data_IF_589367297162
#
_entry.id   IF_589367297162
#
_cell.length_a   1.000
_cell.length_b   1.000
_cell.length_c   1.000
_cell.angle_alpha   90.00
_cell.angle_beta   90.00
_cell.angle_gamma   90.00
#
_symmetry.space_group_name_H-M   'P 1'
#
loop_
_entity.id
_entity.type
_entity.pdbx_description
1 polymer ?
#
# COMPACT_ATOMS: atom_id res chain seq x y z
N UNK A 1 36.11 -46.26 48.19
CA UNK A 1 37.50 -45.20 48.54
C UNK A 1 38.45 -46.48 47.57
N UNK A 2 38.48 -46.71 46.49
CA UNK A 2 39.86 -46.66 45.84
C UNK A 2 40.29 -46.61 44.61
N UNK A 3 41.33 -45.75 44.39
CA UNK A 3 41.75 -45.31 42.95
C UNK A 3 43.04 -46.56 42.25
N UNK A 4 43.19 -46.20 40.74
CA UNK A 4 44.13 -46.95 39.90
C UNK A 4 44.03 -45.75 38.74
N UNK A 5 45.16 -45.02 39.04
CA UNK A 5 46.45 -44.64 38.21
C UNK A 5 46.92 -44.82 36.77
N UNK A 6 47.29 -43.83 35.87
CA UNK A 6 47.95 -43.62 34.76
C UNK A 6 48.57 -44.62 33.30
N UNK A 7 48.56 -44.17 32.66
CA UNK A 7 49.60 -42.69 31.77
C UNK A 7 49.54 -42.53 30.09
N UNK A 8 50.03 -41.07 29.78
CA UNK A 8 50.44 -40.58 28.94
C UNK A 8 51.19 -41.13 27.67
N UNK A 9 50.57 -40.52 26.04
CA UNK A 9 51.42 -40.75 25.51
C UNK A 9 51.52 -39.36 24.73
N UNK A 10 52.89 -39.32 23.62
CA UNK A 10 53.09 -37.98 23.65
C UNK A 10 53.29 -38.55 22.01
N UNK A 11 52.85 -37.55 21.03
CA UNK A 11 53.02 -37.52 19.25
C UNK A 11 53.68 -36.50 18.68
N UNK A 12 54.39 -36.30 18.14
CA UNK A 12 55.02 -35.07 17.10
C UNK A 12 54.54 -34.76 15.87
N UNK A 13 54.25 -33.77 15.89
CA UNK A 13 53.75 -32.31 14.71
C UNK A 13 54.58 -32.12 13.61
N UNK A 14 54.18 -32.21 12.22
CA UNK A 14 54.92 -31.58 11.12
C UNK A 14 54.58 -30.59 10.06
N UNK A 15 54.97 -29.89 10.04
CA UNK A 15 54.74 -27.93 9.77
C UNK A 15 54.76 -28.04 7.95
N UNK A 16 53.96 -27.87 7.54
CA UNK A 16 53.61 -27.71 6.30
C UNK A 16 53.49 -26.23 6.02
N UNK A 17 54.34 -25.20 5.33
CA UNK A 17 54.09 -23.57 4.74
C UNK A 17 53.01 -23.84 3.64
N UNK A 18 52.34 -22.97 3.85
CA UNK A 18 51.23 -22.69 2.29
C UNK A 18 51.08 -21.03 2.08
N UNK A 19 51.81 -20.80 1.01
CA UNK A 19 51.95 -18.87 0.73
C UNK A 19 49.84 -18.67 0.29
N UNK A 20 49.76 -17.60 0.75
CA UNK A 20 48.32 -16.83 0.24
C UNK A 20 48.60 -15.77 -1.11
N UNK A 21 47.40 -16.14 -1.58
CA UNK A 21 46.77 -15.67 -2.68
C UNK A 21 45.91 -14.43 -2.41
N UNK A 22 46.02 -13.50 -2.52
CA UNK A 22 45.13 -11.67 -2.29
C UNK A 22 44.12 -11.88 -3.44
N UNK A 23 42.33 -12.52 -2.58
CA UNK A 23 41.00 -12.23 -3.98
C UNK A 23 40.85 -10.52 -3.17
N UNK A 24 40.80 -9.87 -4.58
CA UNK A 24 39.96 -8.51 -4.23
C UNK A 24 38.61 -8.46 -3.65
N UNK A 25 38.21 -7.68 -2.10
CA UNK A 25 37.03 -8.01 -1.35
C UNK A 25 36.20 -6.75 -1.61
N UNK A 26 35.16 -6.83 -2.99
CA UNK A 26 34.23 -5.94 -3.08
C UNK A 26 33.22 -5.97 -2.04
N UNK A 27 33.42 -4.54 -1.42
CA UNK A 27 32.70 -3.85 -0.08
C UNK A 27 31.67 -2.76 -0.63
N UNK A 28 30.64 -3.52 -0.88
CA UNK A 28 28.97 -2.88 -0.96
C UNK A 28 28.68 -1.73 0.15
N UNK A 29 28.37 -0.89 0.03
CA UNK A 29 27.75 0.34 1.02
C UNK A 29 26.56 -0.24 0.68
N UNK A 30 25.48 -0.64 1.64
CA UNK A 30 24.02 -0.49 1.50
C UNK A 30 23.84 1.29 2.01
N UNK A 31 23.22 2.10 1.02
CA UNK A 31 23.09 3.59 1.60
C UNK A 31 21.43 3.57 2.17
N UNK A 32 21.74 4.15 3.46
CA UNK A 32 19.98 3.91 3.81
C UNK A 32 19.24 4.97 3.60
N UNK A 33 17.92 4.45 3.30
CA UNK A 33 16.89 4.89 3.00
C UNK A 33 16.34 5.61 3.83
N UNK A 34 16.32 6.65 3.25
CA UNK A 34 15.45 7.85 4.10
C UNK A 34 13.78 8.01 4.16
N UNK A 35 12.94 7.07 5.18
CA UNK A 35 11.72 7.25 4.84
C UNK A 35 11.32 8.51 6.02
N UNK A 36 10.53 9.27 4.70
CA UNK A 36 10.09 10.68 5.23
C UNK A 36 8.82 10.20 5.58
N UNK A 37 7.67 10.36 6.80
CA UNK A 37 6.38 9.83 6.78
C UNK A 37 6.16 11.37 6.73
N UNK A 38 5.29 11.36 5.68
CA UNK A 38 4.07 12.77 5.64
C UNK A 38 3.01 12.19 5.68
N UNK A 39 2.00 13.15 6.78
CA UNK A 39 1.01 13.11 7.09
C UNK A 39 0.26 14.23 6.40
N UNK A 40 -1.11 13.49 6.27
CA UNK A 40 -1.76 14.58 5.36
C UNK A 40 -3.15 14.76 6.26
N UNK A 41 -4.00 15.80 6.30
CA UNK A 41 -5.41 15.68 6.80
C UNK A 41 -6.10 15.32 5.87
N UNK A 42 -7.19 14.31 6.64
CA UNK A 42 -8.04 13.69 5.51
C UNK A 42 -9.66 14.08 6.24
N UNK A 43 -10.61 13.89 5.12
CA UNK A 43 -11.55 13.78 5.72
C UNK A 43 -12.15 12.54 5.66
N UNK A 44 -13.17 12.21 7.13
CA UNK A 44 -14.07 10.59 6.74
C UNK A 44 -15.43 11.05 6.74
N UNK A 45 -16.21 9.95 6.36
CA UNK A 45 -17.31 10.02 6.33
C UNK A 45 -17.75 8.78 6.73
N UNK A 46 -18.57 8.24 7.15
CA UNK A 46 -19.38 6.74 7.14
C UNK A 46 -19.92 6.61 6.06
N UNK A 47 -20.27 5.43 5.22
CA UNK A 47 -20.66 4.82 4.37
C UNK A 47 -21.63 3.18 4.97
N UNK A 48 -22.89 3.26 4.95
CA UNK A 48 -23.41 2.48 5.43
C UNK A 48 -24.70 1.47 4.30
N UNK A 49 -24.67 -0.17 4.14
CA UNK A 49 -25.25 -0.39 3.07
C UNK A 49 -25.82 -1.69 3.32
N UNK A 50 -26.81 -2.60 2.67
CA UNK A 50 -26.89 -3.82 3.39
C UNK A 50 -26.95 -4.32 1.71
N UNK A 51 -26.56 -5.78 2.02
CA UNK A 51 -26.12 -6.55 0.66
C UNK A 51 -27.24 -7.66 1.11
N UNK A 52 -27.90 -8.08 -0.44
CA UNK A 52 -28.77 -9.54 -0.07
C UNK A 52 -28.18 -11.19 0.33
N UNK A 53 -26.52 -10.97 0.27
CA UNK A 53 -25.75 -11.93 0.47
C UNK A 53 -26.31 -12.56 2.46
N UNK A 54 -26.24 -14.07 2.43
CA UNK A 54 -26.38 -14.85 3.77
C UNK A 54 -24.94 -14.12 4.65
N UNK A 55 -25.30 -13.62 6.12
CA UNK A 55 -24.51 -13.67 6.79
C UNK A 55 -24.23 -14.70 7.69
N UNK A 56 -22.42 -15.08 7.62
CA UNK A 56 -22.32 -15.95 8.32
C UNK A 56 -21.36 -15.42 9.51
N UNK A 57 -21.24 -16.32 10.19
CA UNK A 57 -20.27 -15.93 11.66
C UNK A 57 -19.42 -15.22 11.51
N UNK A 58 -18.71 -15.85 10.78
CA UNK A 58 -17.11 -15.73 10.31
C UNK A 58 -16.95 -13.99 9.58
N UNK A 59 -18.24 -13.75 9.02
CA UNK A 59 -17.83 -12.38 8.55
C UNK A 59 -17.95 -11.15 10.12
N UNK A 60 -18.46 -11.81 11.07
CA UNK A 60 -18.26 -11.00 12.27
C UNK A 60 -16.64 -10.62 12.66
N UNK A 61 -15.38 -11.85 12.62
CA UNK A 61 -14.81 -12.00 12.59
C UNK A 61 -13.45 -11.58 12.15
N UNK A 62 -12.72 -10.19 12.13
CA UNK A 62 -11.85 -9.50 11.53
C UNK A 62 -10.64 -10.27 10.97
N UNK A 63 -10.16 -11.56 11.72
CA UNK A 63 -8.87 -11.99 11.20
C UNK A 63 -9.46 -13.30 10.54
N UNK A 64 -10.58 -13.73 10.20
CA UNK A 64 -11.16 -14.62 9.86
C UNK A 64 -11.25 -14.54 7.95
N UNK A 65 -10.53 -15.73 7.23
CA UNK A 65 -10.88 -15.52 5.37
C UNK A 65 -12.30 -14.86 5.00
N UNK A 66 -13.27 -15.39 5.52
CA UNK A 66 -14.43 -14.46 5.24
C UNK A 66 -14.37 -13.19 5.21
N UNK A 67 -14.37 -12.66 6.57
CA UNK A 67 -14.62 -11.28 6.55
C UNK A 67 -13.43 -10.91 5.86
N UNK A 68 -12.16 -11.15 5.19
CA UNK A 68 -11.11 -10.17 4.26
C UNK A 68 -11.23 -10.45 3.15
N UNK A 69 -11.99 -11.73 2.49
CA UNK A 69 -12.57 -11.74 1.29
C UNK A 69 -13.67 -10.60 1.34
N UNK A 70 -14.54 -10.78 1.85
CA UNK A 70 -15.59 -9.52 1.51
C UNK A 70 -15.19 -8.25 2.02
N UNK A 71 -13.89 -8.29 2.93
CA UNK A 71 -13.63 -6.45 3.02
C UNK A 71 -12.84 -6.44 1.14
N UNK A 72 -12.39 -7.03 0.77
CA UNK A 72 -11.41 -6.85 -0.28
C UNK A 72 -12.54 -7.21 -1.52
N UNK A 73 -13.62 -7.67 -1.53
CA UNK A 73 -14.82 -7.56 -2.51
C UNK A 73 -14.90 -6.23 -2.34
N UNK A 74 -15.30 -5.44 -1.07
CA UNK A 74 -16.25 -4.37 -1.16
C UNK A 74 -15.56 -3.36 -1.87
N UNK A 75 -13.85 -3.07 -1.00
CA UNK A 75 -13.05 -2.44 -1.45
C UNK A 75 -13.24 -2.39 -3.42
N UNK A 76 -13.02 -3.32 -3.94
CA UNK A 76 -12.81 -3.53 -4.93
C UNK A 76 -13.68 -2.76 -6.02
N UNK A 77 -15.07 -3.12 -5.53
CA UNK A 77 -16.32 -2.78 -6.20
C UNK A 77 -16.40 -0.98 -5.71
N UNK A 78 -16.21 -0.48 -5.01
CA UNK A 78 -16.38 0.62 -4.34
C UNK A 78 -15.21 1.86 -5.29
N UNK A 79 -14.18 1.43 -4.81
CA UNK A 79 -12.86 2.36 -5.09
C UNK A 79 -13.47 2.99 -6.23
N UNK A 80 -13.13 2.33 -7.30
CA UNK A 80 -13.10 2.45 -8.70
C UNK A 80 -14.41 3.63 -9.08
N UNK A 81 -15.42 3.48 -8.31
CA UNK A 81 -16.70 4.53 -8.19
C UNK A 81 -15.96 5.89 -7.85
N UNK A 82 -15.83 5.73 -6.67
CA UNK A 82 -15.04 6.60 -5.65
C UNK A 82 -14.25 7.66 -6.65
N UNK A 83 -13.22 7.12 -7.21
CA UNK A 83 -12.20 7.08 -7.85
C UNK A 83 -12.19 7.88 -9.01
N UNK A 84 -12.99 7.28 -9.79
CA UNK A 84 -13.78 7.93 -11.02
C UNK A 84 -14.24 9.56 -10.98
N UNK A 85 -14.84 9.31 -9.82
CA UNK A 85 -16.15 11.11 -9.55
C UNK A 85 -15.05 11.80 -8.50
N UNK A 86 -14.48 11.85 -7.80
CA UNK A 86 -13.80 12.02 -6.41
C UNK A 86 -11.89 12.65 -6.94
N UNK A 87 -11.36 13.29 -7.06
CA UNK A 87 -10.16 13.64 -7.31
C UNK A 87 -9.29 13.64 -5.65
N UNK A 88 -10.61 13.93 -4.54
CA UNK A 88 -10.27 13.71 -3.57
C UNK A 88 -10.21 12.30 -2.81
N UNK A 89 -10.47 11.39 -3.62
CA UNK A 89 -10.56 10.14 -2.96
C UNK A 89 -9.57 9.34 -2.55
N UNK A 90 -9.00 8.83 -1.59
CA UNK A 90 -8.11 8.20 -1.46
C UNK A 90 -8.03 6.68 -1.12
N UNK A 91 -9.76 6.06 -0.32
CA UNK A 91 -9.24 5.01 0.20
C UNK A 91 -10.71 4.76 1.12
N UNK A 92 -11.43 3.08 0.68
CA UNK A 92 -12.39 2.66 1.64
C UNK A 92 -11.72 1.90 2.90
N UNK A 93 -12.27 2.24 3.56
CA UNK A 93 -11.88 1.00 4.87
C UNK A 93 -12.87 0.24 5.53
N UNK A 94 -13.34 -0.56 5.47
CA UNK A 94 -13.94 -1.47 5.88
C UNK A 94 -14.20 -1.63 7.33
N UNK A 95 -15.02 -1.13 8.17
CA UNK A 95 -15.39 -1.81 9.83
C UNK A 95 -15.37 -2.70 10.09
N UNK A 96 -16.78 -3.60 9.35
CA UNK A 96 -17.64 -4.65 10.45
C UNK A 96 -18.42 -5.09 9.78
N UNK A 97 -19.08 -6.13 9.59
CA UNK A 97 -20.37 -6.48 8.82
C UNK A 97 -21.28 -7.05 10.21
N UNK A 98 -22.33 -7.05 10.33
CA UNK A 98 -23.77 -7.07 11.18
C UNK A 98 -24.59 -7.97 10.16
N UNK A 99 -25.23 -8.88 10.68
CA UNK A 99 -26.27 -9.81 10.83
C UNK A 99 -27.31 -8.93 10.25
N UNK A 100 -28.64 -9.52 9.31
CA UNK A 100 -29.87 -8.91 8.13
C UNK A 100 -29.55 -9.26 7.39
N UNK A 101 -29.58 -9.71 6.66
CA UNK A 101 -28.55 -10.04 5.69
C UNK A 101 -27.17 -9.12 5.88
N UNK A 102 -26.10 -8.81 4.86
CA UNK A 102 -24.65 -8.62 5.22
C UNK A 102 -24.93 -6.86 5.15
N UNK A 103 -24.96 -6.35 6.47
CA UNK A 103 -25.08 -4.90 6.70
C UNK A 103 -22.92 -4.64 6.93
N UNK A 104 -23.30 -3.79 5.97
CA UNK A 104 -21.74 -3.38 5.68
C UNK A 104 -21.43 -2.11 6.49
N UNK A 105 -20.46 -2.20 7.15
CA UNK A 105 -20.07 -0.56 7.61
C UNK A 105 -18.68 0.27 7.18
N UNK A 106 -18.63 0.67 6.89
CA UNK A 106 -17.34 1.63 5.91
C UNK A 106 -17.18 2.63 6.42
N UNK A 107 -15.88 3.29 6.18
CA UNK A 107 -15.33 4.64 6.06
C UNK A 107 -14.63 4.62 4.60
N UNK A 108 -15.02 6.23 4.16
CA UNK A 108 -14.54 6.88 2.59
C UNK A 108 -13.63 7.99 3.77
N UNK A 109 -12.23 7.88 2.86
CA UNK A 109 -10.94 8.62 3.49
C UNK A 109 -10.99 9.61 2.18
N UNK A 110 -11.00 10.45 2.19
CA UNK A 110 -10.84 11.64 1.25
C UNK A 110 -9.83 12.88 1.70
N UNK A 111 -9.18 13.53 0.61
CA UNK A 111 -7.95 14.53 1.04
C UNK A 111 -8.69 15.65 1.44
N UNK A 112 -8.74 16.16 2.87
CA UNK A 112 -9.11 17.75 3.18
C UNK A 112 -8.36 18.83 2.25
N UNK A 113 -7.78 18.82 1.97
CA UNK A 113 -6.65 19.63 0.59
C UNK A 113 -7.95 20.02 -0.64
N UNK A 114 -8.76 19.09 -1.19
CA UNK A 114 -9.12 19.35 -2.10
C UNK A 114 -10.49 19.43 -1.63
N UNK A 115 -11.74 19.69 -3.00
CA UNK A 115 -13.14 19.50 -2.91
C UNK A 115 -13.33 18.69 -2.64
N UNK A 116 -14.11 18.58 -1.61
CA UNK A 116 -15.00 17.75 -0.84
C UNK A 116 -16.37 17.31 -1.12
N UNK A 117 -16.44 16.50 -1.55
CA UNK A 117 -18.19 15.63 -1.77
C UNK A 117 -19.27 15.94 -0.19
N UNK A 118 -20.77 16.25 -0.54
CA UNK A 118 -21.11 16.34 0.14
C UNK A 118 -22.27 15.24 0.49
N UNK A 119 -22.17 14.81 1.69
CA UNK A 119 -23.01 13.38 1.88
C UNK A 119 -23.99 12.52 0.58
N UNK A 120 -24.85 13.83 0.36
CA UNK A 120 -25.77 13.67 -0.83
C UNK A 120 -24.95 13.08 -2.23
N UNK A 121 -23.82 13.46 -2.44
CA UNK A 121 -23.18 13.16 -4.09
C UNK A 121 -22.56 11.74 -3.43
N UNK A 122 -22.51 11.65 -2.70
CA UNK A 122 -21.49 10.31 -1.80
C UNK A 122 -22.41 8.90 -2.24
N UNK A 123 -23.93 9.42 -1.57
CA UNK A 123 -24.91 8.27 -1.71
C UNK A 123 -25.76 7.82 -3.27
N UNK A 124 -25.21 9.40 -4.41
CA UNK A 124 -26.01 9.32 -4.94
C UNK A 124 -25.15 8.51 -5.95
N UNK A 125 -24.01 8.51 -5.77
CA UNK A 125 -22.43 8.09 -6.42
C UNK A 125 -23.05 6.26 -6.63
N UNK A 126 -22.88 6.17 -5.08
CA UNK A 126 -22.73 4.62 -5.01
C UNK A 126 -24.41 3.90 -5.63
N UNK A 127 -25.85 4.83 -5.32
CA UNK A 127 -26.97 4.27 -5.98
C UNK A 127 -26.81 4.16 -7.12
N UNK A 128 -26.22 4.86 -7.87
CA UNK A 128 -26.15 5.07 -9.97
C UNK A 128 -25.37 4.07 -9.80
N UNK A 129 -24.25 3.68 -9.34
CA UNK A 129 -23.42 2.56 -9.33
C UNK A 129 -24.39 1.21 -9.11
N UNK A 130 -24.62 0.55 -8.47
CA UNK A 130 -26.18 -0.36 -7.77
C UNK A 130 -26.97 -0.55 -8.87
N UNK A 131 -27.51 0.71 -9.94
CA UNK A 131 -28.40 0.29 -10.47
C UNK A 131 -27.85 0.03 -11.78
N UNK A 132 -27.11 0.73 -11.96
CA UNK A 132 -26.48 0.13 -13.44
C UNK A 132 -25.25 -1.14 -13.54
N UNK A 133 -25.36 -1.66 -12.34
CA UNK A 133 -24.69 -3.19 -11.48
C UNK A 133 -22.79 -3.07 -11.82
N UNK A 134 -22.59 -1.60 -11.72
CA UNK A 134 -21.25 -1.44 -11.19
C UNK A 134 -20.85 -2.00 -10.12
N UNK A 135 -21.29 -2.67 -9.19
CA UNK A 135 -20.68 -3.26 -7.85
C UNK A 135 -21.42 -4.71 -7.91
N UNK A 136 -21.54 -5.19 -9.14
CA UNK A 136 -21.44 -6.81 -9.00
C UNK A 136 -20.34 -7.84 -8.47
N UNK A 137 -20.19 -8.65 -7.75
CA UNK A 137 -21.34 -9.21 -7.32
C UNK A 137 -21.42 -8.85 -5.68
N UNK A 138 -21.75 -7.52 -5.08
CA UNK A 138 -21.57 -7.42 -3.84
C UNK A 138 -24.14 -7.45 -3.65
N UNK A 139 -24.12 -7.56 -4.75
CA UNK A 139 -26.07 -7.27 -4.77
C UNK A 139 -26.32 -6.61 -3.59
N UNK A 140 -25.73 -5.29 -3.46
CA UNK A 140 -25.89 -3.92 -2.70
C UNK A 140 -27.96 -3.79 -2.92
N UNK A 141 -28.49 -3.46 -1.77
CA UNK A 141 -30.04 -2.90 -1.52
C UNK A 141 -29.46 -1.81 -1.79
N UNK A 142 -30.29 -0.98 -3.05
CA UNK A 142 -30.11 0.46 -3.42
C UNK A 142 -30.97 1.22 -2.11
N UNK A 143 -31.79 1.02 -1.02
CA UNK A 143 -32.88 2.00 -0.34
C UNK A 143 -31.94 1.76 0.62
N UNK A 144 -30.71 1.17 1.04
CA UNK A 144 -30.29 1.13 2.20
C UNK A 144 -29.02 1.58 2.73
N UNK A 145 -28.60 1.93 1.75
CA UNK A 145 -27.18 3.78 1.31
C UNK A 145 -27.63 4.55 2.10
N UNK A 146 -26.39 4.53 3.28
CA UNK A 146 -27.28 5.84 4.36
C UNK A 146 -25.27 6.20 4.14
N UNK A 147 -25.43 7.46 4.33
CA UNK A 147 -24.21 8.10 4.78
C UNK A 147 -23.87 9.24 5.25
N UNK A 148 -23.34 8.82 6.47
CA UNK A 148 -23.22 9.60 7.88
C UNK A 148 -21.60 10.02 8.54
N UNK A 149 -21.93 10.98 9.58
CA UNK A 149 -20.63 11.51 9.97
C UNK A 149 -19.85 12.24 9.00
N UNK A 150 -18.89 13.13 9.52
CA UNK A 150 -17.84 13.54 9.25
C UNK A 150 -17.05 14.32 9.88
N UNK A 151 -15.79 14.25 9.97
CA UNK A 151 -14.79 14.42 10.82
C UNK A 151 -13.27 14.68 10.07
N UNK A 152 -12.21 15.96 10.33
CA UNK A 152 -11.31 15.92 10.02
C UNK A 152 -10.01 15.27 10.94
N UNK A 153 -9.20 14.55 10.22
CA UNK A 153 -8.10 13.52 10.77
C UNK A 153 -6.88 13.54 10.77
N UNK A 154 -5.93 13.53 10.85
CA UNK A 154 -4.58 12.95 9.93
C UNK A 154 -4.08 11.82 10.23
N UNK A 155 -4.46 11.10 8.71
CA UNK A 155 -3.56 9.87 8.50
C UNK A 155 -2.24 9.96 7.30
N UNK A 156 -1.70 8.97 7.51
CA UNK A 156 -0.32 8.63 6.92
C UNK A 156 -0.74 8.72 5.27
N UNK A 157 -0.23 9.66 4.73
CA UNK A 157 0.24 9.26 2.95
C UNK A 157 0.65 7.55 2.60
N UNK A 158 0.09 7.04 1.71
CA UNK A 158 0.60 6.11 1.33
C UNK A 158 2.44 6.16 1.06
N UNK A 159 2.95 5.25 1.35
CA UNK A 159 4.38 5.43 1.06
C UNK A 159 4.82 5.23 -0.11
N UNK A 160 5.77 6.06 -0.81
CA UNK A 160 6.81 6.39 -2.15
C UNK A 160 7.94 6.23 -1.58
N UNK A 161 8.41 4.83 -2.25
CA UNK A 161 9.54 4.55 -2.08
C UNK A 161 10.98 5.38 -3.23
N UNK A 162 10.94 5.89 -2.81
CA UNK A 162 11.98 6.63 -4.05
C UNK A 162 13.76 5.75 -4.15
N UNK A 163 14.04 4.65 -4.74
CA UNK A 163 15.44 4.01 -4.75
C UNK A 163 16.22 4.80 -5.23
N UNK A 164 17.25 5.22 -4.52
CA UNK A 164 18.78 6.14 -5.25
C UNK A 164 19.30 5.15 -6.12
N UNK A 165 19.05 5.71 -7.21
CA UNK A 165 20.21 4.94 -8.40
C UNK A 165 22.03 5.19 -7.97
N UNK A 166 22.11 3.42 -7.73
CA UNK A 166 23.71 3.97 -7.46
C UNK A 166 24.61 3.99 -9.10
N UNK A 167 25.21 4.74 -9.26
CA UNK A 167 26.66 4.84 -10.68
C UNK A 167 27.30 4.43 -9.83
N UNK A 168 28.31 3.04 -10.54
CA UNK A 168 29.25 2.66 -10.06
C UNK A 168 29.89 3.18 -11.22
N UNK A 169 30.79 4.02 -10.38
CA UNK A 169 32.46 4.67 -11.15
C UNK A 169 33.68 3.71 -11.59
N UNK A 170 33.62 3.16 -12.52
CA UNK A 170 34.66 2.23 -12.72
C UNK A 170 35.88 3.42 -13.22
N UNK A 171 37.03 3.53 -13.17
CA UNK A 171 38.33 4.73 -13.02
C UNK A 171 38.51 4.39 -14.86
N UNK A 172 38.05 5.18 -15.77
CA UNK A 172 38.64 4.97 -17.24
C UNK A 172 38.44 6.53 -17.65
N UNK A 173 38.99 7.45 -17.99
CA UNK A 173 39.27 8.82 -17.95
C UNK A 173 38.92 8.55 -19.30
N UNK A 174 37.80 9.81 -19.35
CA UNK A 174 37.21 10.12 -20.65
C UNK A 174 36.34 11.76 -20.36
N UNK A 175 36.40 12.45 -20.65
CA UNK A 175 35.42 13.96 -20.63
C UNK A 175 34.28 14.19 -20.98
N UNK A 176 33.13 14.22 -20.66
CA UNK A 176 31.93 15.65 -21.15
C UNK A 176 30.96 15.71 -19.82
N UNK A 177 30.47 16.96 -20.38
CA UNK A 177 29.24 17.69 -19.80
C UNK A 177 28.20 16.60 -19.03
N UNK A 178 27.74 17.04 -18.07
CA UNK A 178 26.46 17.04 -17.14
C UNK A 178 25.70 18.13 -17.93
N UNK A 179 24.64 17.51 -18.62
CA UNK A 179 23.42 18.57 -18.78
C UNK A 179 22.55 17.61 -19.69
N UNK A 180 21.85 16.46 -19.50
CA UNK A 180 20.74 15.84 -20.17
C UNK A 180 19.49 15.49 -19.95
N UNK A 181 19.03 15.56 -18.58
CA UNK A 181 17.66 14.55 -17.52
C UNK A 181 16.82 15.80 -17.49
N UNK A 182 17.38 16.84 -17.91
CA UNK A 182 15.91 18.65 -17.37
C UNK A 182 15.27 18.45 -18.69
N UNK A 183 15.08 18.02 -19.52
CA UNK A 183 14.60 18.37 -20.91
C UNK A 183 13.11 18.11 -21.33
N UNK A 184 13.07 16.77 -20.92
CA UNK A 184 11.82 15.87 -21.29
C UNK A 184 10.96 16.17 -20.59
N UNK A 185 10.40 17.38 -19.40
CA UNK A 185 9.63 17.68 -18.74
C UNK A 185 9.12 18.47 -19.78
N UNK A 186 9.75 19.15 -20.56
CA UNK A 186 9.07 20.45 -20.77
C UNK A 186 8.71 20.51 -22.16
N UNK A 187 9.01 19.41 -22.63
CA UNK A 187 8.35 19.50 -24.80
C UNK A 187 6.88 18.65 -24.68
N UNK A 188 6.56 18.08 -23.55
CA UNK A 188 4.83 17.28 -22.99
C UNK A 188 4.17 18.04 -22.87
N UNK A 189 4.88 19.07 -21.93
CA UNK A 189 3.77 20.45 -21.82
C UNK A 189 3.19 20.82 -22.97
N UNK A 190 4.02 21.45 -23.83
CA UNK A 190 4.16 22.27 -25.37
C UNK A 190 3.07 21.78 -26.38
N UNK A 191 2.94 19.89 -26.36
CA UNK A 191 2.23 19.33 -27.51
C UNK A 191 0.91 18.96 -27.33
N UNK A 192 0.40 19.51 -26.11
CA UNK A 192 -1.05 19.00 -25.50
C UNK A 192 -1.84 20.16 -26.05
N UNK A 193 -1.22 21.32 -25.31
CA UNK A 193 -1.92 23.02 -25.70
C UNK A 193 -1.92 23.09 -27.29
N UNK A 194 -1.54 22.65 -28.73
CA UNK A 194 -1.88 22.67 -29.42
C UNK A 194 -2.51 21.60 -30.97
N UNK A 195 -3.51 20.33 -30.06
CA UNK A 195 -4.75 20.04 -30.26
C UNK A 195 -5.69 20.56 -29.77
N UNK A 196 -6.12 21.43 -28.88
CA UNK A 196 -7.41 22.13 -28.80
C UNK A 196 -7.60 23.62 -28.87
#
# INVERSE_FOLDING_TARGET
MTTSTTASTTTTTATTTTTPTTKPLTSTTKVPATTTTQFVPVYITSLVFRSLDIFIIDLSNQSSQAFKSRSELVRSQLEPIYRARYPSFIRVIVLSFRPGSVITETQLVFNSTQVLPTVQEISESLMSAVVTGGVDPLNIIPSTVSVNGSVINMTVAATTTTTAATTSASSGLKIQSSLFQATWLIIMAKILQLFL
#
